data_IF_282690787737
#
_entry.id   IF_282690787737
#
_cell.length_a   1.000
_cell.length_b   1.000
_cell.length_c   1.000
_cell.angle_alpha   90.00
_cell.angle_beta   90.00
_cell.angle_gamma   90.00
#
_symmetry.space_group_name_H-M   'P 1'
#
loop_
_entity.id
_entity.type
_entity.pdbx_description
1 polymer ?
#
# COMPACT_ATOMS: atom_id res chain seq x y z
N UNK A 1 7.82 13.30 6.77
CA UNK A 1 7.84 11.66 5.90
C UNK A 1 7.04 10.70 6.87
N UNK A 2 6.48 9.87 6.84
CA UNK A 2 5.93 8.90 7.14
C UNK A 2 6.57 7.93 7.66
N UNK A 3 6.73 7.02 8.93
CA UNK A 3 7.51 6.39 9.12
C UNK A 3 6.56 4.69 9.07
N UNK A 4 5.49 4.77 9.26
CA UNK A 4 4.84 3.57 8.95
C UNK A 4 2.95 3.83 8.70
N UNK A 5 2.22 2.65 8.55
CA UNK A 5 1.06 2.57 9.14
C UNK A 5 0.45 1.66 9.91
N UNK A 6 -0.03 1.25 10.73
CA UNK A 6 -0.55 0.15 11.10
C UNK A 6 -2.26 -0.04 11.57
N UNK A 7 -2.65 -1.15 11.41
CA UNK A 7 -3.91 -1.29 11.49
C UNK A 7 -3.81 -1.85 13.14
N UNK A 8 -5.11 -1.48 13.63
CA UNK A 8 -4.95 -1.88 15.52
C UNK A 8 -6.53 -1.49 15.96
N UNK A 9 -6.41 -2.59 16.49
CA UNK A 9 -7.45 -3.00 17.40
C UNK A 9 -7.49 -2.08 19.00
N UNK A 10 -8.35 -1.81 19.67
CA UNK A 10 -8.48 -0.94 21.08
C UNK A 10 -7.48 -1.53 21.98
N UNK A 11 -7.59 -2.75 22.51
CA UNK A 11 -6.48 -3.63 22.76
C UNK A 11 -5.11 -3.69 22.52
N UNK A 12 -5.17 -3.68 21.24
CA UNK A 12 -3.19 -3.90 20.96
C UNK A 12 -2.23 -3.08 21.58
N UNK A 13 -1.34 -3.52 21.58
CA UNK A 13 -0.17 -2.17 21.85
C UNK A 13 1.33 -2.05 20.71
N UNK A 14 1.63 -1.08 21.02
CA UNK A 14 2.46 -0.81 19.34
C UNK A 14 3.78 -0.26 20.11
N UNK A 15 5.08 -0.88 19.60
CA UNK A 15 6.43 -0.61 20.37
C UNK A 15 6.89 0.69 18.97
N UNK A 16 7.21 1.96 19.54
CA UNK A 16 7.84 2.48 18.85
C UNK A 16 9.47 2.41 19.03
N UNK A 17 10.34 2.60 18.00
CA UNK A 17 11.63 2.39 18.24
C UNK A 17 12.41 3.47 17.25
N UNK A 18 13.25 4.05 17.69
CA UNK A 18 14.01 5.59 17.75
C UNK A 18 15.40 5.00 17.14
N UNK A 19 16.38 5.69 16.37
CA UNK A 19 18.01 5.93 15.90
C UNK A 19 18.16 5.30 17.00
N UNK A 20 18.21 5.77 18.58
CA UNK A 20 18.94 5.99 19.09
C UNK A 20 19.21 4.60 20.37
N UNK A 21 18.06 3.94 19.54
CA UNK A 21 17.79 2.81 20.67
C UNK A 21 16.65 2.84 21.51
N UNK A 22 15.90 3.55 21.74
CA UNK A 22 15.35 3.72 22.69
C UNK A 22 13.83 3.15 22.19
N UNK A 23 13.15 2.37 23.01
CA UNK A 23 12.23 1.57 22.83
C UNK A 23 11.02 1.77 23.58
N UNK A 24 10.16 2.18 23.31
CA UNK A 24 8.39 2.82 23.73
C UNK A 24 7.23 1.59 23.53
N UNK A 25 6.65 1.01 24.46
CA UNK A 25 5.67 0.57 24.48
C UNK A 25 4.09 1.17 24.81
N UNK A 26 3.66 1.59 24.17
CA UNK A 26 2.14 2.45 24.13
C UNK A 26 0.43 1.51 23.77
N UNK A 27 -0.11 1.60 24.70
CA UNK A 27 -1.24 1.01 24.50
C UNK A 27 -2.62 1.28 23.59
N UNK A 28 -3.09 0.66 22.81
CA UNK A 28 -3.56 1.86 21.47
C UNK A 28 -5.05 3.02 22.49
N UNK A 29 -5.34 1.94 22.97
CA UNK A 29 -6.45 2.55 24.47
C UNK A 29 -5.82 4.40 24.98
N UNK A 30 -4.78 4.47 24.86
CA UNK A 30 -4.20 5.49 25.61
C UNK A 30 -3.83 6.38 24.50
N UNK A 31 -3.99 6.00 23.08
CA UNK A 31 -4.03 7.34 22.09
C UNK A 31 -4.89 7.81 21.54
N UNK A 32 -4.77 8.90 22.08
CA UNK A 32 -6.12 10.07 21.41
C UNK A 32 -6.09 9.85 20.22
N UNK A 33 -7.53 9.30 19.60
CA UNK A 33 -7.86 9.57 18.34
C UNK A 33 -8.07 10.78 17.27
N UNK A 34 -7.72 10.69 16.04
CA UNK A 34 -7.78 12.39 15.63
C UNK A 34 -8.25 11.87 14.06
N UNK A 35 -8.61 13.27 13.42
CA UNK A 35 -9.43 12.96 12.63
C UNK A 35 -7.99 12.60 10.90
N UNK A 36 -7.97 12.25 10.09
CA UNK A 36 -6.90 11.93 8.84
C UNK A 36 -6.20 13.58 8.49
N UNK A 37 -6.91 14.25 8.41
CA UNK A 37 -6.38 15.83 7.88
C UNK A 37 -6.00 16.46 9.30
N UNK A 38 -5.35 16.02 10.40
CA UNK A 38 -4.66 16.51 11.50
C UNK A 38 -2.91 16.27 11.57
N UNK A 39 -2.47 17.11 12.12
CA UNK A 39 -1.07 16.73 12.56
C UNK A 39 -0.94 15.67 13.62
N UNK A 40 -2.02 14.67 14.07
CA UNK A 40 -2.29 14.23 15.41
C UNK A 40 -1.47 14.42 16.70
N UNK A 41 -1.18 13.09 17.34
CA UNK A 41 -0.66 13.74 18.57
C UNK A 41 0.99 13.45 19.17
N UNK A 42 1.63 13.94 19.75
CA UNK A 42 2.85 13.43 20.33
C UNK A 42 2.68 11.99 21.26
N UNK A 43 3.30 10.90 20.94
CA UNK A 43 3.38 10.10 21.65
C UNK A 43 4.70 9.95 22.41
N UNK A 44 5.65 10.53 21.98
CA UNK A 44 7.14 10.40 22.53
C UNK A 44 7.79 10.97 22.87
N UNK A 45 8.95 11.85 23.93
CA UNK A 45 9.80 12.82 23.72
C UNK A 45 10.74 12.48 23.34
N UNK A 46 11.17 12.55 22.12
CA UNK A 46 12.54 12.36 21.54
C UNK A 46 13.84 12.99 21.79
N UNK A 47 14.43 13.04 22.24
CA UNK A 47 16.20 13.46 22.64
C UNK A 47 16.09 15.00 21.03
N UNK A 48 16.80 15.98 20.66
CA UNK A 48 17.05 16.28 20.22
C UNK A 48 18.06 16.38 18.68
N UNK A 49 18.07 15.14 19.03
CA UNK A 49 18.91 15.00 17.32
C UNK A 49 18.32 13.14 17.35
N UNK A 50 17.66 12.60 18.02
CA UNK A 50 17.02 10.96 18.18
C UNK A 50 15.69 11.13 17.21
N UNK A 51 15.37 9.96 16.45
CA UNK A 51 13.81 10.35 15.57
C UNK A 51 13.71 8.97 15.56
N UNK A 52 12.18 8.99 15.25
CA UNK A 52 11.43 7.39 15.15
C UNK A 52 11.86 6.96 13.70
N UNK A 53 12.50 5.72 14.02
CA UNK A 53 13.18 4.57 12.92
C UNK A 53 11.84 3.69 12.71
N UNK A 54 11.20 3.46 13.76
CA UNK A 54 10.28 2.11 13.29
C UNK A 54 8.86 1.88 14.07
N UNK A 55 7.92 1.43 13.78
CA UNK A 55 6.43 0.96 14.27
C UNK A 55 6.38 -0.11 14.20
N UNK A 56 5.84 -1.13 15.66
CA UNK A 56 5.36 -2.07 15.33
C UNK A 56 4.45 -2.40 15.84
N UNK A 57 3.12 -3.65 16.19
CA UNK A 57 2.29 -3.78 16.62
C UNK A 57 2.82 -4.78 17.78
N UNK A 58 2.44 -5.64 19.01
CA UNK A 58 2.88 -6.20 20.57
C UNK A 58 2.20 -7.23 20.12
N UNK A 59 2.15 -8.38 19.38
CA UNK A 59 2.07 -9.96 19.29
C UNK A 59 1.71 -10.57 21.13
N UNK A 60 1.03 -10.76 21.96
CA UNK A 60 0.50 -11.31 22.68
C UNK A 60 0.51 -12.73 22.20
N UNK A 61 1.33 -13.53 23.10
CA UNK A 61 1.01 -15.12 23.27
C UNK A 61 -0.25 -15.71 23.07
N UNK A 62 -1.29 -14.84 23.54
CA UNK A 62 -2.56 -15.23 23.61
C UNK A 62 -3.40 -14.73 22.34
N UNK A 63 -2.85 -14.08 21.44
CA UNK A 63 -3.33 -13.54 20.20
C UNK A 63 -2.72 -14.71 18.94
N UNK A 64 -2.38 -15.36 19.37
CA UNK A 64 -1.58 -16.13 17.67
C UNK A 64 -2.55 -16.58 16.62
N UNK A 65 -3.34 -16.55 16.85
CA UNK A 65 -4.65 -16.74 15.72
C UNK A 65 -4.96 -16.16 14.74
N UNK A 66 -5.11 -14.74 14.25
CA UNK A 66 -5.60 -14.03 14.19
C UNK A 66 -4.99 -12.95 12.88
N UNK A 67 -3.79 -12.95 12.58
CA UNK A 67 -2.66 -11.99 11.61
C UNK A 67 -1.66 -12.74 10.92
N UNK A 68 -2.08 -13.28 9.48
CA UNK A 68 -1.11 -13.52 8.71
C UNK A 68 -1.01 -12.47 7.42
N UNK A 69 -0.05 -11.30 7.18
CA UNK A 69 0.47 -10.19 7.29
C UNK A 69 0.14 -10.86 5.25
N UNK A 70 -0.95 -9.19 4.31
CA UNK A 70 -1.14 -9.11 3.33
C UNK A 70 0.05 -7.91 2.51
N UNK A 71 1.26 -8.76 2.08
CA UNK A 71 2.34 -8.25 1.88
C UNK A 71 1.43 -7.47 0.07
N UNK A 72 1.49 -6.55 -0.10
CA UNK A 72 1.02 -5.90 -1.08
C UNK A 72 1.94 -5.96 -2.13
N UNK A 73 1.49 -7.02 -2.53
CA UNK A 73 2.80 -7.55 -4.39
C UNK A 73 2.25 -5.97 -5.48
N UNK A 74 3.60 -5.81 -5.61
CA UNK A 74 3.48 -4.55 -6.07
C UNK A 74 3.09 -5.07 -7.82
N UNK A 75 2.20 -4.66 -8.74
CA UNK A 75 1.36 -4.39 -9.93
C UNK A 75 2.27 -3.79 -10.61
N UNK A 76 3.46 -5.09 -11.44
CA UNK A 76 4.31 -4.56 -13.00
C UNK A 76 3.58 -4.94 -13.84
N UNK A 77 3.33 -3.51 -14.44
CA UNK A 77 2.44 -3.38 -15.44
C UNK A 77 3.73 -3.24 -16.65
N UNK A 78 3.43 -4.37 -17.30
CA UNK A 78 4.50 -4.90 -18.72
C UNK A 78 2.89 -5.41 -19.35
N UNK A 79 2.83 -4.52 -20.41
CA UNK A 79 1.78 -4.96 -21.43
C UNK A 79 2.16 -4.64 -22.35
N UNK A 80 2.82 -5.26 -23.45
CA UNK A 80 3.30 -4.80 -24.88
C UNK A 80 2.60 -6.21 -25.40
N UNK A 81 1.35 -5.24 -26.40
CA UNK A 81 0.85 -5.99 -27.37
C UNK A 81 1.31 -6.80 -28.24
N UNK A 82 1.17 -8.08 -28.06
CA UNK A 82 1.51 -9.03 -28.87
C UNK A 82 0.45 -8.95 -30.24
N UNK A 83 0.99 -8.43 -31.77
CA UNK A 83 0.29 -8.97 -33.22
C UNK A 83 -0.50 -10.51 -32.86
N UNK A 84 -1.91 -10.39 -33.54
CA UNK A 84 -2.64 -11.62 -34.02
C UNK A 84 -2.02 -11.90 -35.46
N UNK A 85 -1.78 -13.51 -35.96
CA UNK A 85 -1.78 -13.53 -37.26
C UNK A 85 -2.77 -14.40 -37.18
N UNK A 86 -3.08 -14.27 -38.70
CA UNK A 86 -3.54 -15.60 -39.91
C UNK A 86 -5.51 -15.69 -39.27
N UNK A 87 -6.47 -16.54 -40.47
CA UNK A 87 -6.28 -16.61 -42.19
C UNK A 87 -7.72 -16.76 -41.83
N UNK A 88 -8.46 -16.88 -43.36
CA UNK A 88 -9.48 -17.64 -43.39
C UNK A 88 -10.95 -17.10 -44.06
N UNK A 89 -10.70 -17.02 -45.59
CA UNK A 89 -11.73 -17.38 -46.82
C UNK A 89 -13.10 -16.55 -46.67
N UNK A 90 -14.19 -16.48 -47.42
CA UNK A 90 -14.32 -16.94 -48.82
C UNK A 90 -15.03 -15.63 -49.40
N UNK A 91 -14.91 -15.39 -50.96
CA UNK A 91 -15.80 -15.15 -51.93
C UNK A 91 -16.92 -13.70 -51.53
N UNK A 92 -16.83 -13.06 -53.14
CA UNK A 92 -17.92 -12.72 -53.76
C UNK A 92 -18.68 -11.46 -53.92
N UNK A 93 -18.13 -10.08 -54.25
CA UNK A 93 -19.41 -9.64 -55.25
C UNK A 93 -18.63 -8.33 -55.74
N UNK A 94 -17.95 -7.85 -57.43
CA UNK A 94 -17.70 -7.31 -58.01
C UNK A 94 -17.83 -5.82 -58.08
N UNK A 95 -16.98 -5.12 -59.15
CA UNK A 95 -17.18 -3.80 -59.60
C UNK A 95 -17.69 -3.04 -59.99
N UNK A 96 -17.72 -1.80 -60.53
CA UNK A 96 -17.23 -1.17 -60.61
C UNK A 96 -16.67 0.78 -60.04
N UNK A 97 -15.62 0.69 -60.52
CA UNK A 97 -14.71 2.64 -60.38
C UNK A 97 -15.78 3.01 -62.04
N UNK A 98 -16.07 4.64 -61.90
CA UNK A 98 -15.48 5.29 -62.93
C UNK A 98 -16.32 6.87 -62.45
N UNK A 99 -15.27 8.09 -62.01
CA UNK A 99 -16.05 8.98 -62.71
C UNK A 99 -14.63 10.14 -61.94
N UNK A 100 -13.98 10.70 -62.56
CA UNK A 100 -13.48 10.92 -63.70
C UNK A 100 -13.44 13.08 -63.27
N UNK A 101 -12.76 14.12 -62.99
CA UNK A 101 -12.16 15.68 -63.69
C UNK A 101 -13.19 16.55 -62.76
N UNK A 102 -11.87 16.99 -61.99
CA UNK A 102 -11.59 18.30 -62.45
C UNK A 102 -10.26 18.78 -62.37
#
# INVERSE_FOLDING_TARGET
>A
GIVGALTVHDHDEIMLITVGGQMVRIKVDDVRETGRNTMGVKLVETGKKDKLQAIAPVISEENEDEDTEEEGSNDTGDDTPSEPTAEGSDETTQEPTESSDE
#
